data_IF_754499842870
#
_entry.id   IF_754499842870
#
_cell.length_a   1.000
_cell.length_b   1.000
_cell.length_c   1.000
_cell.angle_alpha   90.00
_cell.angle_beta   90.00
_cell.angle_gamma   90.00
#
_symmetry.space_group_name_H-M   'P 1'
#
loop_
_entity.id
_entity.type
_entity.pdbx_description
1 polymer ?
#
# COMPACT_ATOMS: atom_id res chain seq x y z
N UNK A 1 0.30 -8.85 19.96
CA UNK A 1 -0.25 -8.04 18.52
C UNK A 1 0.93 -8.42 17.39
N UNK A 2 0.31 -8.91 16.18
CA UNK A 2 1.01 -8.89 14.90
C UNK A 2 1.22 -8.13 14.21
N UNK A 3 2.16 -7.22 13.46
CA UNK A 3 2.01 -5.89 12.92
C UNK A 3 2.71 -5.96 11.60
N UNK A 4 1.57 -5.95 10.59
CA UNK A 4 2.68 -5.80 9.08
C UNK A 4 3.09 -4.63 9.12
N UNK A 5 3.61 -4.27 8.60
CA UNK A 5 4.63 -3.15 7.89
C UNK A 5 4.60 -3.14 5.77
N UNK A 6 3.70 -2.08 5.75
CA UNK A 6 3.24 -2.13 4.68
C UNK A 6 3.35 -0.69 3.41
N UNK A 7 3.91 -0.67 2.37
CA UNK A 7 3.28 0.94 1.61
C UNK A 7 2.49 1.03 1.46
N UNK A 8 2.16 2.78 1.05
CA UNK A 8 0.91 3.20 0.32
C UNK A 8 0.71 2.42 -0.96
N UNK A 9 1.81 1.71 -1.41
CA UNK A 9 1.87 1.42 -2.90
C UNK A 9 2.57 0.23 -2.63
N UNK A 10 2.71 -0.41 -3.97
CA UNK A 10 3.72 -1.56 -3.98
C UNK A 10 5.07 -1.70 -4.67
N UNK A 11 6.26 -2.17 -4.11
CA UNK A 11 7.38 -2.43 -4.19
C UNK A 11 7.72 -3.82 -4.03
N UNK A 12 8.59 -4.36 -5.52
CA UNK A 12 9.74 -5.67 -5.56
C UNK A 12 11.07 -5.32 -5.91
N UNK A 13 11.46 -6.36 -5.18
CA UNK A 13 13.00 -6.72 -6.06
C UNK A 13 13.12 -8.02 -6.04
N UNK A 14 13.75 -8.31 -7.13
CA UNK A 14 14.00 -9.38 -8.08
C UNK A 14 12.81 -9.89 -8.79
N UNK A 15 12.74 -11.12 -9.27
CA UNK A 15 12.30 -11.72 -10.45
C UNK A 15 11.13 -12.16 -9.86
N UNK A 16 9.82 -12.10 -10.85
CA UNK A 16 8.96 -13.03 -10.49
C UNK A 16 7.41 -12.09 -10.86
N UNK A 17 5.80 -12.70 -10.46
CA UNK A 17 4.84 -12.16 -10.92
C UNK A 17 4.31 -10.95 -9.86
N UNK A 18 4.16 -9.42 -10.58
CA UNK A 18 3.93 -8.19 -10.19
C UNK A 18 2.70 -7.80 -10.98
N UNK A 19 1.49 -7.89 -10.71
CA UNK A 19 0.30 -7.87 -11.42
C UNK A 19 -0.03 -6.40 -11.18
N UNK A 20 0.88 -5.20 -10.40
CA UNK A 20 0.21 -4.15 -10.15
C UNK A 20 1.56 -3.36 -11.17
N UNK A 21 2.40 -3.93 -11.25
CA UNK A 21 3.68 -3.34 -11.63
C UNK A 21 3.23 -2.33 -13.08
N UNK A 22 3.89 -1.08 -12.66
CA UNK A 22 4.08 -0.14 -13.76
C UNK A 22 5.36 0.19 -14.44
N UNK A 23 5.02 0.23 -16.00
CA UNK A 23 6.41 0.52 -16.95
C UNK A 23 6.19 2.27 -17.02
N UNK A 24 5.03 2.59 -16.98
CA UNK A 24 5.09 4.35 -17.67
C UNK A 24 5.41 5.45 -16.49
N UNK A 25 4.84 6.69 -16.93
CA UNK A 25 5.22 7.66 -16.26
C UNK A 25 5.00 7.35 -14.43
N UNK A 26 3.64 6.72 -14.03
CA UNK A 26 3.23 6.69 -12.74
C UNK A 26 4.15 5.48 -11.85
N UNK A 27 4.70 4.57 -12.46
CA UNK A 27 5.71 4.00 -11.94
C UNK A 27 6.91 4.60 -11.91
N UNK A 28 7.32 5.66 -12.43
CA UNK A 28 8.76 6.36 -12.91
C UNK A 28 8.36 7.24 -11.30
N UNK A 29 7.65 7.87 -11.44
CA UNK A 29 7.27 8.73 -10.43
C UNK A 29 6.80 8.23 -8.82
N UNK A 30 6.53 6.68 -8.96
CA UNK A 30 6.66 6.31 -7.10
C UNK A 30 7.47 6.23 -7.02
N UNK A 31 8.65 5.69 -8.14
CA UNK A 31 10.16 5.16 -8.20
C UNK A 31 10.85 6.34 -7.23
N UNK A 32 10.72 7.56 -7.84
CA UNK A 32 11.30 9.01 -7.83
C UNK A 32 11.04 9.28 -6.74
N UNK A 33 9.82 9.83 -6.27
CA UNK A 33 9.61 10.53 -5.14
C UNK A 33 9.27 9.58 -3.70
N UNK A 34 9.45 8.46 -4.21
CA UNK A 34 9.67 7.50 -2.73
C UNK A 34 10.92 6.60 -3.27
N UNK A 35 12.09 7.39 -3.59
CA UNK A 35 13.49 7.12 -3.64
C UNK A 35 13.61 5.71 -3.46
N UNK A 36 13.11 5.06 -4.16
CA UNK A 36 12.73 3.51 -4.62
C UNK A 36 14.39 3.04 -4.99
N UNK A 37 14.81 2.93 -4.70
CA UNK A 37 16.21 2.58 -5.20
C UNK A 37 17.18 1.47 -3.83
N UNK A 38 17.66 0.55 -4.18
CA UNK A 38 18.74 -0.06 -3.31
C UNK A 38 19.21 0.49 -2.52
N UNK A 39 19.45 0.59 -1.36
CA UNK A 39 20.51 1.19 -0.05
C UNK A 39 21.59 1.23 -0.59
N UNK A 40 21.92 0.15 -0.81
CA UNK A 40 23.52 -0.77 -1.21
C UNK A 40 23.76 -0.39 -3.13
N UNK A 41 23.31 -0.94 -3.62
CA UNK A 41 23.07 -1.06 -4.78
C UNK A 41 22.52 -0.28 -6.03
N UNK A 42 22.36 0.79 -5.43
CA UNK A 42 21.63 1.48 -6.45
C UNK A 42 20.49 1.40 -7.33
N UNK A 43 20.80 0.42 -7.52
CA UNK A 43 19.25 -0.68 -8.30
C UNK A 43 18.25 0.01 -8.14
N UNK A 44 17.13 0.21 -9.08
CA UNK A 44 15.55 0.54 -9.43
C UNK A 44 14.86 -0.29 -8.28
N UNK A 45 13.80 -0.36 -7.86
CA UNK A 45 12.96 -1.32 -7.56
C UNK A 45 11.91 -1.27 -8.28
N UNK A 46 10.89 -2.46 -8.63
CA UNK A 46 9.80 -2.40 -9.67
C UNK A 46 9.00 -1.82 -8.46
N UNK A 47 8.37 -0.79 -8.89
CA UNK A 47 7.27 0.20 -8.48
C UNK A 47 5.64 0.16 -9.14
N UNK A 48 4.39 -0.66 -8.78
CA UNK A 48 3.35 -0.81 -8.67
C UNK A 48 2.27 0.28 -7.70
N UNK A 49 1.06 -0.44 -8.05
CA UNK A 49 -0.17 0.22 -6.94
C UNK A 49 -0.41 -0.78 -6.45
N UNK A 50 -0.99 -0.02 -5.39
CA UNK A 50 -1.32 -0.92 -3.95
C UNK A 50 -2.51 -1.96 -4.44
N UNK A 51 -1.96 -3.28 -3.96
CA UNK A 51 -2.21 -4.28 -4.19
C UNK A 51 -2.97 -5.01 -3.28
N UNK A 52 -4.34 -4.88 -3.31
CA UNK A 52 -5.35 -5.03 -2.17
C UNK A 52 -5.59 -6.54 -2.22
N UNK A 53 -5.06 -7.47 -3.11
CA UNK A 53 -5.44 -9.04 -3.08
C UNK A 53 -4.16 -9.37 -2.62
N UNK A 54 -2.88 -9.28 -2.73
CA UNK A 54 -1.71 -9.53 -1.83
C UNK A 54 -1.56 -9.34 -1.01
N UNK A 55 -2.31 -7.99 -0.59
CA UNK A 55 -2.37 -7.48 0.77
C UNK A 55 -3.03 -8.06 1.99
N UNK A 56 -4.58 -8.78 1.53
CA UNK A 56 -5.60 -9.77 1.75
C UNK A 56 -4.85 -10.99 2.46
N UNK A 57 -4.39 -11.38 1.54
CA UNK A 57 -3.76 -12.96 1.54
C UNK A 57 -2.43 -12.51 2.68
N UNK A 58 -1.52 -11.68 2.58
CA UNK A 58 -0.57 -11.63 3.57
C UNK A 58 -1.03 -11.62 5.11
N UNK A 59 -2.14 -10.40 5.07
CA UNK A 59 -2.87 -10.35 6.34
C UNK A 59 -3.19 -11.52 7.04
N UNK A 60 -4.17 -12.13 6.17
CA UNK A 60 -4.78 -13.65 6.62
C UNK A 60 -3.72 -14.55 6.87
N UNK A 61 -2.59 -15.23 5.94
CA UNK A 61 -1.63 -16.07 6.27
C UNK A 61 -0.79 -16.18 7.46
N UNK A 62 -0.60 -14.61 8.19
CA UNK A 62 0.51 -13.78 9.08
C UNK A 62 -0.09 -13.69 10.06
N UNK A 63 -1.96 -13.85 10.21
CA UNK A 63 -2.24 -13.20 11.17
C UNK A 63 -2.16 -12.10 11.78
N UNK A 64 -2.09 -11.37 10.97
CA UNK A 64 -1.66 -9.13 11.27
C UNK A 64 -2.74 -9.38 12.20
N UNK A 65 -2.82 -8.69 13.75
CA UNK A 65 -4.01 -7.98 14.20
C UNK A 65 -3.67 -6.21 13.91
N UNK A 66 -2.94 -5.60 13.06
CA UNK A 66 -2.97 -4.76 12.88
C UNK A 66 -1.81 -4.15 11.52
N UNK A 67 -1.77 -2.89 11.14
CA UNK A 67 -0.84 -2.89 10.38
C UNK A 67 -0.35 -1.03 10.37
N UNK A 68 0.59 -1.07 10.04
CA UNK A 68 1.65 0.19 9.47
C UNK A 68 1.89 0.47 8.47
N UNK A 69 0.72 1.16 7.92
CA UNK A 69 1.10 1.49 6.39
C UNK A 69 1.75 2.75 6.08
N UNK A 70 3.17 3.05 5.48
CA UNK A 70 4.35 3.80 5.37
C UNK A 70 4.33 4.58 4.09
N UNK A 71 4.56 5.50 4.05
CA UNK A 71 4.73 6.20 2.66
C UNK A 71 3.71 6.64 2.30
N UNK A 72 2.60 7.22 2.69
CA UNK A 72 1.54 8.08 2.40
C UNK A 72 1.87 9.03 1.33
N UNK A 73 2.81 9.89 2.31
CA UNK A 73 3.17 11.09 1.65
C UNK A 73 3.92 10.81 0.12
N UNK A 74 4.28 10.24 -0.35
CA UNK A 74 4.45 9.57 -1.79
C UNK A 74 3.58 10.00 -3.07
N UNK A 75 2.29 9.97 -2.58
CA UNK A 75 1.04 9.86 -2.90
C UNK A 75 0.38 11.10 -3.12
N UNK A 76 1.39 12.20 -2.54
CA UNK A 76 0.49 13.58 -2.52
C UNK A 76 0.95 14.04 -4.06
N UNK A 77 0.04 14.82 -4.42
CA UNK A 77 0.37 15.55 -6.04
C UNK A 77 -0.62 14.52 -6.92
N UNK A 78 -0.80 13.07 -6.88
CA UNK A 78 -1.66 12.39 -7.41
C UNK A 78 -3.26 12.95 -7.50
N UNK A 79 -3.83 13.28 -9.07
CA UNK A 79 -5.04 13.64 -8.83
C UNK A 79 -5.82 12.53 -8.51
N UNK A 80 -5.88 11.28 -9.06
CA UNK A 80 -6.57 9.94 -8.69
C UNK A 80 -5.42 8.49 -8.27
N UNK A 81 -5.35 7.52 -7.50
CA UNK A 81 -4.77 6.50 -7.29
C UNK A 81 -5.69 5.55 -7.77
N UNK A 82 -5.22 4.75 -8.51
CA UNK A 82 -5.50 3.58 -8.70
C UNK A 82 -5.52 2.05 -7.40
N UNK A 83 -6.25 1.27 -7.37
CA UNK A 83 -6.17 0.32 -6.10
C UNK A 83 -6.59 -1.20 -6.78
N UNK A 84 -5.85 -1.88 -6.70
CA UNK A 84 -5.86 -3.21 -7.18
C UNK A 84 -7.08 -3.69 -5.66
N UNK A 85 -8.64 -4.11 -6.36
CA UNK A 85 -9.30 -4.79 -6.01
C UNK A 85 -9.37 -6.08 -6.28
N UNK A 86 -8.94 -6.75 -7.08
CA UNK A 86 -9.18 -8.29 -7.68
C UNK A 86 -7.69 -8.15 -9.05
N UNK A 87 -8.19 -9.68 -9.15
CA UNK A 87 -7.52 -10.07 -10.79
C UNK A 87 -8.56 -10.40 -11.71
N UNK A 88 -8.11 -10.75 -12.99
CA UNK A 88 -8.23 -11.37 -14.31
C UNK A 88 -7.20 -11.91 -14.55
N UNK A 89 -7.20 -13.12 -14.65
CA UNK A 89 -6.85 -14.35 -15.31
C UNK A 89 -7.48 -15.39 -16.40
N UNK A 90 -7.06 -15.66 -17.84
CA UNK A 90 -8.23 -16.68 -18.60
C UNK A 90 -9.03 -16.29 -18.32
N UNK A 91 -9.70 -15.26 -18.54
CA UNK A 91 -11.66 -14.65 -18.55
C UNK A 91 -11.92 -14.89 -17.40
N UNK A 92 -10.99 -15.20 -16.05
CA UNK A 92 -11.95 -15.58 -14.62
C UNK A 92 -11.35 -14.02 -13.89
N UNK A 93 -12.39 -13.75 -13.17
CA UNK A 93 -11.91 -12.96 -11.85
C UNK A 93 -11.55 -13.31 -11.10
N UNK A 94 -10.41 -12.93 -10.19
CA UNK A 94 -10.38 -13.70 -8.56
C UNK A 94 -10.23 -12.28 -7.57
N UNK A 95 -11.34 -12.53 -6.84
CA UNK A 95 -11.29 -11.23 -5.82
C UNK A 95 -10.20 -11.83 -4.40
N UNK A 96 -9.75 -13.26 -4.54
CA UNK A 96 -8.63 -13.17 -3.34
C UNK A 96 -7.43 -13.97 -4.51
N UNK A 97 -6.30 -14.25 -3.59
CA UNK A 97 -5.17 -14.99 -3.94
C UNK A 97 -5.58 -15.99 -4.92
N UNK A 98 -5.08 -16.58 -6.32
CA UNK A 98 -4.88 -17.36 -7.03
C UNK A 98 -4.34 -18.57 -6.35
N UNK A 99 -4.77 -19.52 -6.19
CA UNK A 99 -4.31 -20.65 -5.84
C UNK A 99 -3.27 -21.30 -6.68
N UNK A 100 -3.54 -21.25 -8.50
CA UNK A 100 -2.27 -21.85 -9.26
C UNK A 100 -1.66 -20.23 -9.55
N UNK A 101 -0.18 -20.70 -9.30
CA UNK A 101 1.13 -20.70 -9.83
C UNK A 101 0.85 -19.45 -11.39
N UNK A 102 0.12 -20.13 -12.04
CA UNK A 102 0.01 -20.04 -13.24
C UNK A 102 -1.15 -19.31 -13.58
N UNK A 103 -1.81 -18.79 -12.84
CA UNK A 103 -3.47 -18.18 -12.79
C UNK A 103 -2.81 -16.57 -12.20
N UNK A 104 -1.51 -16.77 -11.65
CA UNK A 104 -1.05 -15.66 -10.58
C UNK A 104 0.19 -15.02 -11.36
N UNK A 105 0.80 -15.75 -12.44
CA UNK A 105 1.45 -15.59 -13.31
C UNK A 105 1.06 -14.56 -14.19
N UNK A 106 -0.21 -14.65 -14.99
CA UNK A 106 -1.23 -14.36 -15.70
C UNK A 106 -2.05 -12.72 -15.57
N UNK A 107 -1.79 -13.20 -14.30
CA UNK A 107 -3.30 -11.90 -13.14
C UNK A 107 -2.70 -10.71 -13.97
N UNK A 108 -4.11 -9.86 -14.22
CA UNK A 108 -4.18 -8.47 -14.79
C UNK A 108 -4.56 -8.01 -13.86
N UNK A 109 -4.29 -6.83 -13.06
CA UNK A 109 -4.97 -5.95 -12.03
C UNK A 109 -6.70 -5.40 -12.37
N UNK A 110 -7.26 -5.18 -11.80
CA UNK A 110 -8.48 -4.57 -11.79
C UNK A 110 -8.82 -3.50 -10.62
N UNK A 111 -8.52 -2.58 -11.37
CA UNK A 111 -8.07 -1.53 -10.39
C UNK A 111 -9.84 -0.75 -9.98
N UNK A 112 -9.76 -0.50 -9.00
CA UNK A 112 -10.76 0.69 -8.45
C UNK A 112 -10.14 2.12 -8.56
N UNK A 113 -10.60 3.14 -8.58
CA UNK A 113 -9.86 4.85 -8.78
C UNK A 113 -10.44 5.29 -7.66
N UNK A 114 -9.75 5.63 -6.75
CA UNK A 114 -9.73 6.88 -5.60
C UNK A 114 -9.23 7.72 -6.18
N UNK A 115 -10.39 9.34 -5.54
CA UNK A 115 -9.29 10.31 -5.47
C UNK A 115 -8.32 11.00 -4.98
N UNK A 116 -7.31 11.11 -5.59
CA UNK A 116 -6.15 11.90 -5.14
C UNK A 116 -6.39 12.93 -3.86
N UNK A 117 -5.14 13.48 -3.55
CA UNK A 117 -4.84 14.63 -2.57
C UNK A 117 -3.72 15.85 -3.09
N UNK A 118 -3.97 16.73 -2.69
CA UNK A 118 -2.69 17.44 -3.37
C UNK A 118 -1.77 18.59 -2.12
N UNK A 119 -2.86 18.42 -0.79
CA UNK A 119 -2.30 19.01 0.29
C UNK A 119 -0.81 18.23 0.99
N UNK A 120 -0.13 18.96 1.55
CA UNK A 120 1.27 18.38 2.13
C UNK A 120 0.74 17.91 3.58
N UNK A 121 0.84 16.44 3.35
CA UNK A 121 0.58 15.34 4.62
C UNK A 121 1.33 15.20 5.66
N UNK A 122 2.75 15.83 5.36
CA UNK A 122 3.80 15.43 6.13
C UNK A 122 4.12 16.15 7.88
N UNK A 123 2.80 17.00 7.93
CA UNK A 123 2.82 17.48 9.56
C UNK A 123 1.64 17.25 9.91
N UNK A 124 1.23 15.96 9.09
CA UNK A 124 -0.21 15.36 10.09
C UNK A 124 -0.05 14.80 11.01
N UNK A 125 -0.40 14.62 12.50
CA UNK A 125 -0.04 13.89 13.53
C UNK A 125 -1.36 12.90 14.31
N UNK A 126 -2.53 13.55 14.26
CA UNK A 126 -3.82 12.65 14.12
C UNK A 126 -4.25 12.56 12.84
N UNK A 127 -5.33 11.06 12.44
CA UNK A 127 -6.12 10.89 11.31
C UNK A 127 -6.94 11.74 10.96
N UNK A 128 -7.39 12.93 11.62
CA UNK A 128 -8.34 13.81 11.28
C UNK A 128 -7.34 15.23 10.58
N UNK A 129 -5.96 15.35 10.79
CA UNK A 129 -5.31 16.29 10.08
C UNK A 129 -5.01 15.83 8.49
N UNK A 130 -5.17 14.51 8.34
CA UNK A 130 -5.48 14.21 7.17
C UNK A 130 -6.48 14.64 5.62
N UNK A 131 -5.88 14.80 4.81
CA UNK A 131 -7.13 15.42 3.80
C UNK A 131 -8.35 14.34 3.85
N UNK A 132 -9.67 14.81 3.25
CA UNK A 132 -10.73 13.66 3.60
C UNK A 132 -10.27 12.49 2.27
N UNK A 133 -9.73 13.37 1.56
CA UNK A 133 -9.50 12.03 0.37
C UNK A 133 -8.28 10.98 0.91
N UNK A 134 -7.42 11.36 1.52
CA UNK A 134 -6.07 10.36 2.22
C UNK A 134 -6.82 9.75 2.93
N UNK A 135 -7.74 10.50 4.08
CA UNK A 135 -8.72 9.38 5.18
C UNK A 135 -9.81 8.39 4.84
N UNK A 136 -9.84 8.49 2.90
CA UNK A 136 -10.83 7.80 2.23
C UNK A 136 -10.22 6.19 1.59
N UNK A 137 -8.74 7.07 1.59
CA UNK A 137 -7.60 6.26 0.69
C UNK A 137 -7.57 5.03 1.69
N UNK A 138 -6.80 5.44 2.78
CA UNK A 138 -6.82 4.63 4.05
C UNK A 138 -7.69 3.65 4.81
N UNK A 139 -9.21 4.14 4.81
CA UNK A 139 -10.04 3.43 5.37
C UNK A 139 -10.45 2.36 4.31
N UNK A 140 -10.10 2.50 2.84
CA UNK A 140 -10.67 1.59 1.83
C UNK A 140 -9.31 0.60 1.59
N UNK A 141 -7.90 0.65 1.85
CA UNK A 141 -6.64 -0.12 2.29
C UNK A 141 -7.07 -0.99 3.41
N UNK A 142 -7.62 -0.48 4.65
CA UNK A 142 -8.46 -1.49 6.15
C UNK A 142 -8.94 -1.95 5.21
N UNK A 143 -10.41 -1.99 4.93
CA UNK A 143 -11.54 -2.69 4.52
C UNK A 143 -10.70 -3.85 3.17
N UNK A 144 -9.74 -3.41 2.60
CA UNK A 144 -8.89 -4.93 1.70
C UNK A 144 -8.35 -5.14 2.47
N UNK A 145 -7.86 -4.84 2.96
CA UNK A 145 -6.19 -6.20 4.18
C UNK A 145 -7.13 -6.97 5.00
N UNK A 146 -8.55 -6.14 5.10
CA UNK A 146 -9.29 -7.05 6.61
C UNK A 146 -8.68 -7.13 7.61
N UNK A 147 -7.61 -6.04 8.12
CA UNK A 147 -6.99 -5.63 9.03
C UNK A 147 -7.24 -4.29 9.76
N UNK A 148 -6.82 -4.06 10.62
CA UNK A 148 -6.54 -2.34 11.24
C UNK A 148 -5.67 -1.87 10.86
N UNK A 149 -5.56 -0.51 10.27
CA UNK A 149 -4.60 0.02 9.90
C UNK A 149 -4.55 1.19 11.52
N UNK A 150 -3.49 0.94 12.32
CA UNK A 150 -3.00 1.42 13.97
C UNK A 150 -2.28 2.27 13.50
N UNK A 151 -1.10 2.88 12.46
CA UNK A 151 -0.10 3.95 12.30
C UNK A 151 -0.01 4.01 10.67
N UNK A 152 0.00 5.42 10.76
CA UNK A 152 0.33 5.77 9.17
C UNK A 152 1.81 6.75 8.59
N UNK A 153 2.60 6.13 7.97
CA UNK A 153 3.73 7.12 8.07
C UNK A 153 3.45 8.33 6.72
N UNK A 154 3.72 9.28 7.81
CA UNK A 154 3.68 10.44 6.30
C UNK A 154 4.71 11.32 5.96
N UNK A 155 5.79 10.73 6.39
CA UNK A 155 7.24 10.94 6.32
C UNK A 155 8.18 10.37 6.47
N UNK A 156 9.38 10.77 5.86
CA UNK A 156 10.86 10.08 6.41
C UNK A 156 11.28 9.73 7.68
N UNK A 157 10.52 10.87 8.27
CA UNK A 157 11.10 11.28 9.97
C UNK A 157 10.52 10.65 10.98
N UNK A 158 11.53 9.73 12.03
CA UNK A 158 10.72 8.64 12.85
C UNK A 158 9.49 9.44 13.78
N UNK A 159 9.15 10.79 13.73
CA UNK A 159 7.97 11.19 14.31
C UNK A 159 7.24 12.02 13.30
N UNK A 160 7.36 11.49 11.79
CA UNK A 160 6.18 11.68 10.63
C UNK A 160 5.25 10.57 10.64
N UNK A 161 4.37 10.30 11.80
CA UNK A 161 3.46 8.86 11.92
C UNK A 161 2.02 9.28 12.29
N UNK A 162 1.45 9.15 11.97
CA UNK A 162 -0.13 9.25 12.44
C UNK A 162 -0.40 8.07 13.26
N UNK A 163 -1.05 7.92 14.55
CA UNK A 163 -1.50 6.67 15.28
C UNK A 163 -2.54 7.08 15.79
N UNK A 164 -3.15 5.62 15.27
CA UNK A 164 -4.45 5.57 15.55
C UNK A 164 -4.75 4.97 16.54
N UNK A 165 -4.00 3.91 16.81
CA UNK A 165 -4.15 2.94 18.02
C UNK A 165 -2.79 2.78 18.57
N UNK A 166 -2.69 3.21 19.55
CA UNK A 166 -1.47 2.90 20.27
C UNK A 166 -1.10 1.53 20.63
N UNK A 167 -0.58 0.56 20.04
CA UNK A 167 -0.61 -0.54 20.47
C UNK A 167 0.35 -0.91 21.60
N UNK A 168 1.53 0.22 21.96
CA UNK A 168 2.01 0.03 23.16
C UNK A 168 1.26 0.31 23.88
N UNK A 169 0.25 1.19 24.30
CA UNK A 169 -0.37 1.72 25.30
C UNK A 169 -1.44 0.59 25.45
N UNK A 170 -1.93 -0.62 24.58
CA UNK A 170 -2.72 -1.66 24.60
C UNK A 170 -1.79 -2.24 25.15
N UNK A 171 -0.37 -2.84 25.33
CA UNK A 171 -0.16 -3.64 26.19
C UNK A 171 0.18 -3.68 27.56
N UNK A 172 0.42 -2.55 27.64
CA UNK A 172 0.99 -2.58 28.74
C UNK A 172 -0.50 -1.64 29.95
N UNK A 173 -1.67 -1.70 29.44
CA UNK A 173 -2.97 -1.73 30.26
C UNK A 173 -3.84 -3.28 30.55
#
# INVERSE_FOLDING_TARGET
HAVGIIKAYTTRVGAGPFPTELFDESGEFLRETGHEYGVVTKRPRRCGWFDGVVAEYASRINGFTDMFVTKLDVLTGLKEIPVCVAYEADGKRFDHMPESQSDFHHAKPIYEMLPGWTEDITTARTFDDLPENAQKYMKRLEELCGTRISYIGVGPGRDENVVINDLVAEIEG
#
